data_IF_430041937545
#
_entry.id   IF_430041937545
#
_cell.length_a   1.000
_cell.length_b   1.000
_cell.length_c   1.000
_cell.angle_alpha   90.00
_cell.angle_beta   90.00
_cell.angle_gamma   90.00
#
_symmetry.space_group_name_H-M   'P 1'
#
loop_
_entity.id
_entity.type
_entity.pdbx_description
1 polymer ?
#
# COMPACT_ATOMS: atom_id res chain seq x y z
N UNK A 1 -13.00 17.96 5.07
CA UNK A 1 -12.07 17.58 4.19
C UNK A 1 -11.29 16.17 4.43
N UNK A 2 -10.67 15.29 3.99
CA UNK A 2 -9.39 14.55 4.46
C UNK A 2 -8.35 14.46 4.12
N UNK A 3 -7.60 14.26 5.15
CA UNK A 3 -6.23 14.31 4.43
C UNK A 3 -5.59 13.29 4.63
N UNK A 4 -6.18 12.09 4.41
CA UNK A 4 -5.47 10.94 4.11
C UNK A 4 -5.07 10.70 3.03
N UNK A 5 -3.92 9.52 2.68
CA UNK A 5 -3.46 9.54 1.72
C UNK A 5 -3.81 8.39 1.02
N UNK A 6 -4.21 8.39 -0.70
CA UNK A 6 -5.16 7.29 -0.77
C UNK A 6 -3.76 6.16 -0.76
N UNK A 7 -5.11 4.76 -1.33
CA UNK A 7 -4.53 3.51 -0.89
C UNK A 7 -3.53 3.46 -2.39
N UNK A 8 -3.59 3.97 -3.14
CA UNK A 8 -3.00 3.70 -4.68
C UNK A 8 -1.59 4.35 -4.28
N UNK A 9 -1.55 5.84 -4.01
CA UNK A 9 -0.61 6.70 -3.02
C UNK A 9 0.52 5.85 -2.59
N UNK A 10 0.09 5.32 -1.18
CA UNK A 10 1.15 4.55 -0.44
C UNK A 10 1.79 3.21 -1.32
N UNK A 11 0.62 2.68 -2.46
CA UNK A 11 1.09 1.23 -2.92
C UNK A 11 2.47 2.45 -3.69
N UNK A 12 2.34 2.75 -4.22
CA UNK A 12 3.06 4.02 -5.77
C UNK A 12 4.39 3.63 -4.47
N UNK A 13 4.29 5.03 -3.71
CA UNK A 13 5.27 4.76 -2.61
C UNK A 13 6.38 3.97 -2.09
N UNK A 14 5.58 2.89 -1.78
CA UNK A 14 6.22 1.57 -1.49
C UNK A 14 7.04 0.41 -2.68
N UNK A 15 6.59 0.71 -3.75
CA UNK A 15 6.73 0.11 -5.27
C UNK A 15 7.96 1.11 -5.40
N UNK A 16 8.16 2.16 -5.21
CA UNK A 16 9.39 3.29 -5.25
C UNK A 16 10.25 3.56 -4.39
N UNK A 17 10.17 2.09 -3.46
CA UNK A 17 11.29 2.01 -2.24
C UNK A 17 11.51 3.08 -1.49
N UNK A 18 10.15 4.15 -0.90
CA UNK A 18 10.27 5.20 0.01
C UNK A 18 9.77 5.13 0.91
N UNK A 19 9.24 4.16 1.14
CA UNK A 19 8.90 3.19 2.40
C UNK A 19 9.07 1.98 2.98
N UNK A 20 10.24 2.29 4.25
CA UNK A 20 10.86 1.12 4.70
C UNK A 20 9.83 0.07 5.11
N UNK A 21 10.35 -0.90 4.88
CA UNK A 21 9.48 -2.26 5.15
C UNK A 21 9.10 -2.19 6.33
N UNK A 22 9.29 -2.30 7.58
CA UNK A 22 8.35 -2.39 8.61
C UNK A 22 7.65 -0.90 8.88
N UNK A 23 7.76 0.13 7.85
CA UNK A 23 6.58 0.75 8.49
C UNK A 23 5.22 1.09 7.58
N UNK A 24 5.61 -0.23 6.35
CA UNK A 24 4.46 -0.55 5.07
C UNK A 24 3.99 -1.77 5.59
N UNK A 25 4.54 -2.34 6.71
CA UNK A 25 3.36 -3.43 7.57
C UNK A 25 2.95 -2.88 8.29
N UNK A 26 3.48 -1.87 8.96
CA UNK A 26 2.04 -0.76 9.78
C UNK A 26 0.46 -0.75 9.21
N UNK A 27 1.60 0.10 7.80
CA UNK A 27 0.41 0.75 7.21
C UNK A 27 -0.63 -0.28 6.88
N UNK A 28 0.14 -1.50 6.57
CA UNK A 28 -1.08 -2.66 5.82
C UNK A 28 -2.12 -3.15 7.05
N UNK A 29 -1.17 -3.18 8.50
CA UNK A 29 -2.49 -3.24 9.18
C UNK A 29 -3.48 -1.93 9.81
N UNK A 30 -3.21 -0.97 9.22
CA UNK A 30 -4.29 0.06 9.61
C UNK A 30 -5.03 0.16 8.83
N UNK A 31 -4.89 0.49 7.36
CA UNK A 31 -5.12 0.56 6.48
C UNK A 31 -5.70 -0.85 5.58
N UNK A 32 -6.83 -1.17 6.17
CA UNK A 32 -7.43 -2.35 5.06
C UNK A 32 -7.34 -2.19 3.08
N UNK A 33 -7.97 -0.93 3.15
CA UNK A 33 -7.79 -0.63 1.74
C UNK A 33 -6.57 -0.37 1.04
N UNK A 34 -5.67 -0.17 1.71
CA UNK A 34 -4.18 -0.52 1.29
C UNK A 34 -3.73 -1.59 1.09
N UNK A 35 -3.92 -2.62 1.75
CA UNK A 35 -3.89 -4.15 2.31
C UNK A 35 -4.39 -4.35 0.69
N UNK A 36 -5.86 -4.38 0.69
CA UNK A 36 -6.57 -5.32 -0.39
C UNK A 36 -5.59 -4.72 -1.96
N UNK A 37 -5.55 -3.72 -1.88
CA UNK A 37 -5.05 -3.09 -2.94
C UNK A 37 -3.37 -3.73 -3.38
N UNK A 38 -2.94 -3.63 -2.46
CA UNK A 38 -1.41 -4.46 -2.62
C UNK A 38 -1.88 -6.11 -2.64
N UNK A 39 -2.79 -6.28 -2.49
CA UNK A 39 -2.87 -7.85 -2.65
C UNK A 39 -3.38 -8.38 -3.70
N UNK A 40 -4.22 -7.29 -4.73
CA UNK A 40 -4.31 -7.44 -5.51
C UNK A 40 -3.84 -7.18 -6.91
N UNK A 41 -2.35 -6.10 -6.53
CA UNK A 41 -1.74 -5.84 -7.60
C UNK A 41 -0.65 -7.06 -7.77
N UNK A 42 -0.34 -7.64 -6.31
CA UNK A 42 0.30 -8.72 -6.38
C UNK A 42 -0.63 -9.71 -7.30
N UNK A 43 -1.56 -10.05 -7.58
CA UNK A 43 -2.57 -11.61 -7.90
C UNK A 43 -1.88 -10.86 -9.58
N UNK A 44 -2.41 -9.38 -9.77
CA UNK A 44 -2.40 -8.77 -11.08
C UNK A 44 -0.92 -9.19 -11.89
N UNK A 45 0.35 -9.19 -10.89
CA UNK A 45 1.58 -9.35 -11.29
C UNK A 45 1.91 -10.46 -11.69
N UNK A 46 1.07 -11.57 -11.17
CA UNK A 46 1.29 -13.35 -11.50
C UNK A 46 0.40 -13.64 -12.41
N UNK A 47 -0.66 -12.81 -12.71
CA UNK A 47 -1.71 -13.28 -14.10
C UNK A 47 -1.33 -13.17 -15.34
#
# INVERSE_FOLDING_TARGET
>A
MSNEIPAKMYLEMWLSEQIPTHDWLDILKERNDVKDLYHTHLENKNG
#
